data_IF_204567389945
#
_entry.id   IF_204567389945
#
_cell.length_a   1.000
_cell.length_b   1.000
_cell.length_c   1.000
_cell.angle_alpha   90.00
_cell.angle_beta   90.00
_cell.angle_gamma   90.00
#
_symmetry.space_group_name_H-M   'P 1'
#
loop_
_entity.id
_entity.type
_entity.pdbx_description
1 polymer ?
#
# COMPACT_ATOMS: atom_id res chain seq x y z
N UNK A 1 -11.84 -12.59 -7.69
CA UNK A 1 -11.08 -13.64 -6.43
C UNK A 1 -11.58 -13.62 -5.17
N UNK A 2 -11.59 -14.67 -3.98
CA UNK A 2 -11.64 -14.66 -2.64
C UNK A 2 -10.60 -15.32 -1.95
N UNK A 3 -9.69 -15.09 -1.28
CA UNK A 3 -9.00 -15.56 -0.61
C UNK A 3 -9.20 -15.73 0.92
N UNK A 4 -9.80 -16.36 1.65
CA UNK A 4 -9.11 -16.21 3.25
C UNK A 4 -8.19 -17.26 3.73
N UNK A 5 -7.51 -16.73 4.92
CA UNK A 5 -6.67 -17.27 5.28
C UNK A 5 -5.60 -17.22 6.64
N UNK A 6 -5.11 -18.05 7.98
CA UNK A 6 -5.09 -17.88 8.62
C UNK A 6 -3.29 -18.15 8.98
N UNK A 7 -2.70 -17.91 9.83
CA UNK A 7 -1.45 -17.92 9.61
C UNK A 7 -1.59 -17.79 11.19
N UNK A 8 -0.77 -19.54 11.75
CA UNK A 8 0.02 -19.34 13.11
C UNK A 8 1.46 -19.39 12.87
N UNK A 9 2.27 -19.13 13.67
CA UNK A 9 3.62 -18.80 13.88
C UNK A 9 4.27 -18.43 15.05
N UNK A 10 4.76 -19.79 15.23
CA UNK A 10 5.50 -19.47 16.86
C UNK A 10 7.26 -19.20 16.41
N UNK A 11 7.67 -18.95 17.60
CA UNK A 11 9.36 -18.93 17.81
C UNK A 11 10.04 -17.85 16.58
N UNK A 12 8.86 -16.63 16.26
CA UNK A 12 9.52 -15.71 15.82
C UNK A 12 10.54 -14.64 16.40
N UNK A 13 12.04 -14.51 15.31
CA UNK A 13 13.05 -13.94 15.70
C UNK A 13 12.44 -11.90 15.80
N UNK A 14 12.28 -11.68 17.36
CA UNK A 14 11.97 -10.14 17.06
C UNK A 14 13.31 -9.60 17.55
N UNK A 15 13.63 -8.00 17.19
CA UNK A 15 14.39 -7.56 17.85
C UNK A 15 13.89 -6.63 18.91
N UNK A 16 13.85 -7.19 19.78
CA UNK A 16 13.89 -6.11 21.12
C UNK A 16 15.11 -5.69 22.09
N UNK A 17 14.28 -4.24 22.80
CA UNK A 17 15.46 -4.10 23.71
C UNK A 17 15.59 -4.80 24.90
N UNK A 18 16.86 -5.33 25.23
CA UNK A 18 17.17 -6.14 26.49
C UNK A 18 18.38 -5.60 26.99
N UNK A 19 17.85 -5.16 28.35
CA UNK A 19 18.95 -4.71 29.54
C UNK A 19 19.60 -3.13 28.55
N UNK A 20 18.80 -2.54 28.00
CA UNK A 20 19.53 -1.00 27.15
C UNK A 20 19.92 -1.31 25.44
N UNK A 21 20.25 -2.72 25.33
CA UNK A 21 20.62 -3.08 24.11
C UNK A 21 19.60 -3.62 22.97
N UNK A 22 20.00 -3.55 21.43
CA UNK A 22 19.11 -4.35 20.76
C UNK A 22 19.35 -5.67 20.51
N UNK A 23 18.57 -6.80 20.63
CA UNK A 23 18.91 -7.74 20.40
C UNK A 23 17.91 -8.91 19.68
N UNK A 24 18.27 -9.98 18.90
CA UNK A 24 17.47 -10.59 18.42
C UNK A 24 17.32 -11.83 19.38
N UNK A 25 16.10 -11.84 19.72
CA UNK A 25 15.00 -12.60 20.67
C UNK A 25 14.42 -13.53 19.75
N UNK A 26 13.86 -14.72 20.59
CA UNK A 26 13.03 -15.63 19.98
C UNK A 26 11.90 -15.92 20.87
N UNK A 27 11.05 -14.75 20.49
CA UNK A 27 9.64 -14.55 21.25
C UNK A 27 8.70 -14.09 20.81
N UNK A 28 8.58 -14.25 19.78
CA UNK A 28 7.51 -13.99 18.84
C UNK A 28 5.90 -15.08 18.79
N UNK A 29 4.87 -14.88 19.08
CA UNK A 29 3.90 -15.46 18.49
C UNK A 29 2.47 -14.89 17.76
N UNK A 30 2.82 -15.05 16.16
CA UNK A 30 1.48 -14.17 15.51
C UNK A 30 0.52 -15.60 15.13
N UNK A 31 -0.66 -15.37 15.45
CA UNK A 31 -1.62 -15.56 15.04
C UNK A 31 -2.28 -14.66 14.38
N UNK A 32 -2.86 -14.93 13.14
CA UNK A 32 -3.44 -13.78 12.44
C UNK A 32 -4.56 -14.32 11.39
N UNK A 33 -6.09 -13.81 10.38
CA UNK A 33 -6.97 -14.41 10.15
C UNK A 33 -7.00 -13.23 9.18
N UNK A 34 -7.30 -13.65 8.06
CA UNK A 34 -7.46 -12.75 7.82
C UNK A 34 -8.42 -12.88 6.00
N UNK A 35 -9.01 -12.19 5.38
CA UNK A 35 -9.71 -12.33 3.76
C UNK A 35 -9.43 -11.22 2.77
N UNK A 36 -9.20 -11.65 1.95
CA UNK A 36 -9.16 -10.64 0.42
C UNK A 36 -9.94 -10.95 -0.67
N UNK A 37 -10.49 -9.58 -1.17
CA UNK A 37 -11.25 -9.79 -2.23
C UNK A 37 -10.59 -9.40 -3.14
N UNK A 38 -10.71 -9.32 -4.88
CA UNK A 38 -10.42 -8.92 -5.86
C UNK A 38 -11.43 -9.11 -6.57
N UNK A 39 -11.10 -7.70 -7.69
CA UNK A 39 -12.42 -7.83 -8.94
C UNK A 39 -11.59 -6.70 -9.66
N UNK A 40 -11.65 -7.47 -11.17
CA UNK A 40 -11.33 -6.98 -12.39
C UNK A 40 -12.23 -7.12 -13.32
N UNK A 41 -12.47 -5.80 -14.22
CA UNK A 41 -13.69 -6.01 -15.33
C UNK A 41 -12.93 -5.10 -16.08
N UNK A 42 -13.13 -5.26 -17.31
CA UNK A 42 -12.81 -4.46 -18.63
C UNK A 42 -14.37 -4.64 -19.71
N UNK A 43 -15.20 -3.71 -19.37
CA UNK A 43 -16.33 -3.29 -20.34
C UNK A 43 -16.10 -2.34 -21.36
N UNK A 44 -15.31 -2.15 -21.90
CA UNK A 44 -15.02 -2.34 -23.50
C UNK A 44 -13.33 -2.48 -23.87
N UNK A 45 -13.51 -2.12 -25.15
CA UNK A 45 -11.92 -2.33 -25.64
C UNK A 45 -11.01 -1.12 -24.56
N UNK A 46 -11.59 0.06 -24.52
CA UNK A 46 -10.76 0.99 -24.19
C UNK A 46 -10.82 1.20 -22.41
N UNK A 47 -11.65 0.60 -21.67
CA UNK A 47 -12.05 1.06 -20.32
C UNK A 47 -12.18 -0.62 -19.95
N UNK A 48 -11.14 -0.43 -18.14
CA UNK A 48 -11.23 -1.19 -17.11
C UNK A 48 -11.17 -0.51 -16.21
N UNK A 49 -11.68 -1.32 -14.95
CA UNK A 49 -11.57 -1.03 -13.50
C UNK A 49 -11.03 -2.27 -12.88
N UNK A 50 -10.79 -2.26 -11.91
CA UNK A 50 -10.20 -3.21 -10.42
C UNK A 50 -10.32 -2.56 -9.12
N UNK A 51 -10.21 -3.24 -8.18
CA UNK A 51 -10.46 -2.96 -6.84
C UNK A 51 -10.04 -4.29 -6.12
N UNK A 52 -9.39 -4.08 -4.91
CA UNK A 52 -9.12 -5.14 -4.16
C UNK A 52 -9.57 -4.39 -2.32
N UNK A 53 -9.75 -5.38 -1.70
CA UNK A 53 -9.86 -5.25 -0.30
C UNK A 53 -9.00 -6.00 0.28
N UNK A 54 -8.56 -5.95 1.50
CA UNK A 54 -8.11 -6.70 2.47
C UNK A 54 -8.40 -6.41 4.14
N UNK A 55 -8.37 -7.39 4.80
CA UNK A 55 -8.78 -7.48 6.32
C UNK A 55 -8.00 -8.37 6.59
N UNK A 56 -7.11 -8.03 7.94
CA UNK A 56 -6.49 -8.82 8.67
C UNK A 56 -6.94 -7.94 10.07
N UNK A 57 -7.33 -9.51 11.00
CA UNK A 57 -7.42 -10.02 12.33
C UNK A 57 -5.82 -9.99 12.78
N UNK A 58 -4.93 -9.02 13.85
CA UNK A 58 -4.10 -9.54 14.71
C UNK A 58 -4.31 -9.91 16.29
N UNK A 59 -3.94 -11.08 16.39
CA UNK A 59 -3.93 -10.98 17.72
C UNK A 59 -3.00 -10.41 18.17
N UNK A 60 -1.76 -9.93 17.78
CA UNK A 60 -0.26 -9.21 18.63
C UNK A 60 -0.45 -8.33 17.40
N UNK A 61 -0.29 -6.83 17.57
CA UNK A 61 -0.06 -6.12 16.83
C UNK A 61 1.24 -6.71 15.83
N UNK A 62 1.07 -5.81 14.29
CA UNK A 62 2.40 -6.04 13.67
C UNK A 62 2.57 -4.63 13.05
N UNK A 63 3.94 -4.54 13.21
CA UNK A 63 4.43 -3.07 12.76
C UNK A 63 4.59 -2.64 11.46
N UNK A 64 3.85 -1.58 10.76
CA UNK A 64 3.73 -1.66 9.44
C UNK A 64 2.15 -2.77 8.53
N UNK A 65 1.68 -3.01 9.58
CA UNK A 65 0.32 -3.76 8.70
C UNK A 65 -0.60 -3.52 8.70
N UNK A 66 -1.16 -3.14 8.19
CA UNK A 66 -2.96 -2.42 8.03
C UNK A 66 -4.08 -3.46 8.72
N UNK A 67 -4.66 -2.97 9.09
CA UNK A 67 -6.14 -3.54 9.50
C UNK A 67 -7.18 -4.03 7.99
N UNK A 68 -7.19 -2.67 7.33
CA UNK A 68 -7.79 -2.99 6.23
C UNK A 68 -7.05 -1.84 4.79
N UNK A 69 -7.35 -2.12 3.74
CA UNK A 69 -6.68 -1.97 3.09
C UNK A 69 -7.73 -2.00 1.88
N UNK A 70 -7.77 -0.80 0.90
CA UNK A 70 -8.55 -1.12 -0.13
C UNK A 70 -8.19 -0.36 -1.05
N UNK A 71 -8.12 -0.85 -2.43
CA UNK A 71 -7.91 -0.06 -3.40
C UNK A 71 -9.03 0.05 -4.68
N UNK A 72 -9.34 1.06 -5.09
CA UNK A 72 -10.14 0.69 -6.67
C UNK A 72 -9.57 1.76 -8.08
N UNK A 73 -9.31 1.37 -8.78
CA UNK A 73 -8.57 1.70 -10.17
C UNK A 73 -9.44 1.68 -11.65
N UNK A 74 -9.38 2.88 -12.31
CA UNK A 74 -9.62 2.43 -13.93
C UNK A 74 -8.61 3.25 -14.48
N UNK A 75 -8.98 2.24 -15.80
CA UNK A 75 -7.48 2.98 -16.93
C UNK A 75 -8.54 2.68 -17.84
N UNK A 76 -7.89 4.09 -18.86
CA UNK A 76 -8.48 4.01 -20.17
C UNK A 76 -7.35 3.97 -21.09
N UNK A 77 -7.35 3.39 -22.23
CA UNK A 77 -6.64 3.16 -23.51
C UNK A 77 -7.34 3.36 -24.80
N UNK A 78 -6.96 4.39 -25.73
CA UNK A 78 -7.49 4.79 -26.80
C UNK A 78 -6.23 4.80 -27.87
N UNK A 79 -6.07 4.27 -28.92
CA UNK A 79 -5.45 5.02 -29.82
C UNK A 79 -3.91 4.98 -29.07
N UNK A 80 -3.43 6.47 -29.17
CA UNK A 80 -2.14 7.08 -28.48
C UNK A 80 -2.35 7.27 -27.21
N UNK A 81 -3.53 7.13 -26.61
CA UNK A 81 -3.82 7.59 -25.15
C UNK A 81 -4.07 6.56 -24.49
N UNK A 82 -3.16 7.19 -23.17
CA UNK A 82 -3.43 5.93 -21.96
C UNK A 82 -3.73 7.37 -20.43
N UNK A 83 -4.95 6.46 -19.84
CA UNK A 83 -5.02 7.35 -18.26
C UNK A 83 -4.94 6.46 -17.44
N UNK A 84 -4.85 6.75 -16.60
CA UNK A 84 -4.83 5.80 -15.10
C UNK A 84 -5.21 6.20 -13.95
N UNK A 85 -6.17 5.93 -13.37
CA UNK A 85 -6.12 6.56 -11.78
C UNK A 85 -6.94 5.55 -11.17
N UNK A 86 -6.49 5.58 -9.45
CA UNK A 86 -6.38 4.85 -8.30
C UNK A 86 -6.65 5.54 -7.18
N UNK A 87 -7.56 4.79 -6.34
CA UNK A 87 -7.65 5.54 -4.83
C UNK A 87 -7.15 4.03 -4.30
N UNK A 88 -6.73 4.25 -2.81
CA UNK A 88 -5.83 3.55 -1.87
C UNK A 88 -6.44 3.93 -0.28
N UNK A 89 -7.64 2.97 0.16
CA UNK A 89 -7.33 3.63 1.54
C UNK A 89 -6.65 2.59 2.06
N UNK A 90 -6.37 2.80 3.53
CA UNK A 90 -5.47 2.43 4.64
C UNK A 90 -6.18 2.70 5.82
N UNK A 91 -6.70 2.05 6.60
CA UNK A 91 -6.96 1.76 7.85
C UNK A 91 -6.16 0.86 8.98
N UNK A 92 -5.95 1.29 10.58
CA UNK A 92 -5.62 0.72 11.66
C UNK A 92 -4.35 -0.05 11.09
N UNK A 93 -3.39 1.25 10.39
CA UNK A 93 -2.13 0.80 10.25
C UNK A 93 -1.08 1.13 11.28
N UNK A 94 -0.83 0.12 12.44
CA UNK A 94 0.36 0.12 13.05
C UNK A 94 1.28 0.60 12.71
N UNK A 95 2.21 1.94 13.02
CA UNK A 95 3.22 2.73 12.93
C UNK A 95 4.17 2.70 14.01
N UNK A 96 3.72 2.02 15.03
CA UNK A 96 4.29 2.00 16.25
C UNK A 96 3.58 1.22 16.86
N UNK A 97 4.16 -0.42 17.73
CA UNK A 97 4.02 -1.53 18.66
C UNK A 97 4.55 -1.02 19.70
N UNK A 98 3.77 -1.62 21.13
CA UNK A 98 4.67 -2.02 22.21
C UNK A 98 5.13 -3.28 22.31
N UNK A 99 6.08 -2.92 22.80
CA UNK A 99 6.91 -4.10 22.78
C UNK A 99 7.31 -4.33 24.81
N UNK A 100 6.46 -5.02 25.56
CA UNK A 100 6.59 -5.46 27.17
C UNK A 100 6.45 -4.32 27.62
N UNK A 101 7.03 -3.37 28.10
CA UNK A 101 6.58 -2.17 28.80
C UNK A 101 7.09 -1.03 28.39
N UNK A 102 7.66 -1.09 26.93
CA UNK A 102 8.33 0.11 26.14
C UNK A 102 7.59 0.43 25.08
N UNK A 103 7.15 1.43 24.51
CA UNK A 103 6.45 1.76 23.29
C UNK A 103 5.07 2.46 23.56
N UNK A 104 4.08 2.63 22.41
CA UNK A 104 2.80 2.40 22.68
C UNK A 104 1.91 1.91 21.26
N UNK A 105 1.44 1.63 21.14
CA UNK A 105 0.32 1.08 19.46
C UNK A 105 0.58 2.57 19.31
N UNK A 106 0.80 2.51 18.21
CA UNK A 106 0.01 3.81 16.97
C UNK A 106 -0.38 3.23 16.13
N UNK A 107 -1.54 4.27 15.24
CA UNK A 107 -2.29 3.78 14.58
C UNK A 107 -2.60 4.55 13.30
N UNK A 108 -2.38 4.82 11.81
CA UNK A 108 -2.43 5.63 10.97
C UNK A 108 -3.87 4.94 9.82
N UNK A 109 -4.51 6.31 9.62
CA UNK A 109 -5.68 5.65 8.55
C UNK A 109 -5.37 6.99 7.29
N UNK A 110 -5.65 6.35 6.56
CA UNK A 110 -5.22 7.37 5.16
C UNK A 110 -5.76 6.92 3.95
N UNK A 111 -5.66 7.82 3.00
CA UNK A 111 -6.65 7.73 1.53
C UNK A 111 -5.21 8.47 0.80
N UNK A 112 -5.33 7.75 -0.40
CA UNK A 112 -4.08 8.68 -1.62
C UNK A 112 -4.68 7.87 -2.72
N UNK A 113 -4.53 9.35 -3.55
CA UNK A 113 -5.19 9.50 -4.73
C UNK A 113 -3.96 9.66 -5.61
N UNK A 114 -4.16 8.56 -6.90
CA UNK A 114 -2.96 8.69 -7.83
C UNK A 114 -3.73 8.98 -9.72
N UNK A 115 -3.04 9.48 -10.43
CA UNK A 115 -3.14 9.55 -11.19
C UNK A 115 -1.78 9.52 -12.40
N UNK A 116 -2.05 8.61 -13.25
CA UNK A 116 -1.12 8.91 -14.55
C UNK A 116 -1.92 9.02 -15.90
N UNK A 117 -1.10 9.49 -16.62
CA UNK A 117 -1.33 9.77 -18.50
C UNK A 117 -0.08 9.50 -19.55
N UNK A 118 -0.37 8.77 -20.05
CA UNK A 118 0.72 8.72 -21.23
C UNK A 118 0.21 9.38 -22.61
N UNK A 119 0.98 9.79 -24.02
CA UNK A 119 0.51 10.00 -24.53
C UNK A 119 1.90 8.93 -25.92
N UNK A 120 1.57 8.85 -26.43
CA UNK A 120 2.71 8.13 -27.83
C UNK A 120 2.52 9.32 -28.94
N UNK A 121 3.70 9.87 -28.93
CA UNK A 121 3.48 11.05 -29.79
C UNK A 121 4.35 11.13 -31.21
N UNK A 122 4.80 9.79 -31.37
CA UNK A 122 5.09 9.04 -32.35
C UNK A 122 5.10 7.77 -31.93
N UNK A 123 5.80 6.59 -33.24
CA UNK A 123 6.45 5.16 -32.69
C UNK A 123 7.47 4.87 -31.76
N UNK A 124 8.50 5.81 -31.55
CA UNK A 124 9.66 5.97 -31.28
C UNK A 124 9.57 7.19 -29.64
N UNK A 125 8.50 7.90 -29.94
CA UNK A 125 8.44 9.16 -28.67
C UNK A 125 6.91 8.57 -27.77
N UNK A 126 7.65 8.15 -26.50
CA UNK A 126 6.14 8.39 -25.37
C UNK A 126 5.98 9.51 -24.16
N UNK A 127 5.70 10.15 -23.99
CA UNK A 127 5.30 11.37 -23.05
C UNK A 127 4.25 10.55 -21.84
N UNK A 128 4.98 10.93 -20.75
CA UNK A 128 3.75 10.63 -19.37
C UNK A 128 4.14 11.63 -18.59
N UNK A 129 3.30 11.38 -17.10
CA UNK A 129 2.92 12.12 -16.42
C UNK A 129 1.91 11.69 -15.37
N UNK A 130 2.82 11.67 -14.24
CA UNK A 130 1.96 10.43 -13.09
C UNK A 130 2.25 11.46 -12.11
N UNK A 131 1.03 11.69 -11.26
CA UNK A 131 0.44 12.32 -9.45
C UNK A 131 0.33 11.07 -8.44
N UNK A 132 1.52 11.77 -7.78
CA UNK A 132 1.02 10.30 -6.30
C UNK A 132 0.63 11.14 -5.28
N UNK A 133 -0.12 10.62 -3.93
CA UNK A 133 -0.56 11.52 -3.26
C UNK A 133 -1.67 12.81 -3.68
N UNK A 134 -2.18 12.69 -4.40
CA UNK A 134 -2.64 14.23 -5.06
C UNK A 134 -3.72 14.55 -3.78
N UNK A 135 -3.96 14.13 -3.11
CA UNK A 135 -4.46 14.41 -1.73
C UNK A 135 -3.89 15.36 -1.06
N UNK A 136 -2.73 15.06 -0.72
CA UNK A 136 -1.45 15.64 -0.16
C UNK A 136 -1.37 15.28 1.01
N UNK A 137 -2.25 14.01 1.40
CA UNK A 137 -2.39 12.86 2.91
C UNK A 137 -0.67 13.24 3.77
N UNK A 138 -1.38 13.54 4.78
CA UNK A 138 0.14 13.74 6.07
C UNK A 138 0.36 12.03 6.06
N UNK A 139 1.03 11.06 6.26
CA UNK A 139 0.83 9.94 6.78
C UNK A 139 2.03 8.90 7.49
N UNK A 140 2.43 8.22 7.88
CA UNK A 140 3.41 7.58 8.13
C UNK A 140 3.40 5.73 8.10
N UNK A 141 4.09 5.50 7.82
CA UNK A 141 4.09 3.70 7.93
C UNK A 141 5.16 3.56 8.67
N UNK A 142 6.10 4.46 9.39
CA UNK A 142 6.68 4.14 10.71
C UNK A 142 6.40 5.48 11.41
N UNK A 143 6.93 4.57 12.71
CA UNK A 143 6.33 6.28 13.51
C UNK A 143 7.95 7.05 13.52
N UNK A 144 7.40 8.43 13.23
CA UNK A 144 8.65 9.49 12.95
C UNK A 144 9.13 9.23 11.57
N UNK A 145 8.96 9.25 10.82
CA UNK A 145 9.08 8.77 9.32
C UNK A 145 8.36 9.29 8.17
N UNK A 146 7.69 10.78 8.29
CA UNK A 146 6.66 10.91 7.28
C UNK A 146 7.09 10.46 5.77
N UNK A 147 5.84 10.23 5.31
CA UNK A 147 5.44 10.18 3.60
C UNK A 147 5.78 11.43 2.77
N UNK A 148 6.20 11.19 1.96
CA UNK A 148 6.27 12.50 0.80
C UNK A 148 4.32 12.60 0.75
N UNK A 149 4.32 14.13 0.61
CA UNK A 149 2.98 14.86 0.06
C UNK A 149 2.52 14.65 -1.57
N UNK A 150 1.79 15.29 -1.95
CA UNK A 150 1.27 15.65 -3.51
C UNK A 150 3.33 15.36 -4.44
N UNK A 151 3.18 14.16 -4.80
CA UNK A 151 4.06 14.48 -5.75
C UNK A 151 3.89 14.07 -7.27
N UNK A 152 4.41 15.34 -7.90
CA UNK A 152 4.43 15.14 -9.63
C UNK A 152 5.33 14.93 -10.16
N UNK A 153 5.56 13.52 -11.08
CA UNK A 153 6.50 13.31 -12.11
C UNK A 153 6.13 13.31 -13.54
N UNK A 154 7.07 13.62 -14.36
CA UNK A 154 6.37 13.66 -16.08
C UNK A 154 8.28 13.38 -16.57
N UNK A 155 8.07 12.83 -17.63
CA UNK A 155 9.22 12.18 -18.60
C UNK A 155 8.77 11.71 -20.01
N UNK A 156 9.70 11.41 -20.36
CA UNK A 156 9.78 11.38 -22.43
C UNK A 156 10.63 9.14 -22.25
N UNK A 157 10.56 8.66 -22.73
CA UNK A 157 10.82 7.84 -23.11
C UNK A 157 11.25 7.64 -25.07
N UNK A 158 12.52 7.55 -25.13
CA UNK A 158 12.96 7.52 -26.55
C UNK A 158 13.43 5.93 -27.07
N UNK A 159 12.88 5.23 -27.75
CA UNK A 159 13.04 4.04 -28.31
C UNK A 159 13.76 4.33 -29.81
N UNK A 160 15.00 3.84 -30.23
CA UNK A 160 15.81 4.26 -30.93
C UNK A 160 15.75 3.01 -31.73
#
# INVERSE_FOLDING_TARGET
>A
GVNVFYIDGENLIMRMPVDGRQMNINTGKIENTGAEVQFAYRFSPVWSVDANYSYLHMEQPVLASPRHKAYAGATFSKGRWFAGTGVQYVAGLYTGVKIGNTGRDMKEDFVMWNLQGQFRAASWIHIWARGENLLAQRYEINDGFPMPKATVMAGMNINF
#
